data_IF_982032157038
#
_entry.id   IF_982032157038
#
_cell.length_a   1.000
_cell.length_b   1.000
_cell.length_c   1.000
_cell.angle_alpha   90.00
_cell.angle_beta   90.00
_cell.angle_gamma   90.00
#
_symmetry.space_group_name_H-M   'P 1'
#
loop_
_entity.id
_entity.type
_entity.pdbx_description
1 polymer ?
#
# COMPACT_ATOMS: atom_id res chain seq x y z
N UNK A 1 9.18 -26.50 4.86
CA UNK A 1 10.14 -27.06 4.09
C UNK A 1 9.61 -25.44 3.05
N UNK A 2 11.17 -24.45 3.33
CA UNK A 2 10.68 -23.11 2.71
C UNK A 2 10.13 -22.87 1.25
N UNK A 3 9.40 -22.91 1.09
CA UNK A 3 9.21 -22.74 -0.54
C UNK A 3 10.36 -21.13 -0.69
N UNK A 4 10.95 -20.84 -1.76
CA UNK A 4 11.55 -19.97 -2.11
C UNK A 4 10.42 -18.93 -2.47
N UNK A 5 10.98 -17.41 -2.84
CA UNK A 5 10.15 -16.24 -3.05
C UNK A 5 10.08 -16.29 -3.84
N UNK A 6 11.04 -16.75 -5.20
CA UNK A 6 10.90 -17.09 -6.53
C UNK A 6 9.65 -18.14 -6.68
N UNK A 7 9.84 -19.90 -6.34
CA UNK A 7 8.78 -20.39 -6.51
C UNK A 7 7.38 -19.61 -6.34
N UNK A 8 7.18 -18.99 -4.92
CA UNK A 8 5.51 -18.37 -4.55
C UNK A 8 5.23 -17.39 -5.62
N UNK A 9 6.05 -17.18 -6.74
CA UNK A 9 5.53 -15.82 -7.60
C UNK A 9 5.62 -16.74 -8.92
N UNK A 10 6.49 -17.53 -9.07
CA UNK A 10 5.85 -18.43 -10.52
C UNK A 10 5.01 -19.21 -10.03
N UNK A 11 4.28 -19.91 -9.30
CA UNK A 11 2.91 -20.40 -8.77
C UNK A 11 1.77 -19.36 -8.95
N UNK A 12 2.09 -18.45 -8.01
CA UNK A 12 0.88 -17.37 -8.37
C UNK A 12 0.83 -16.68 -9.57
N UNK A 13 1.77 -16.50 -10.46
CA UNK A 13 2.06 -16.02 -11.84
C UNK A 13 0.94 -16.85 -12.56
N UNK A 14 1.53 -18.14 -12.82
CA UNK A 14 0.47 -19.31 -13.11
C UNK A 14 -0.57 -19.39 -12.54
N UNK A 15 -0.94 -19.31 -11.66
CA UNK A 15 -2.81 -18.81 -10.86
C UNK A 15 -3.00 -17.77 -11.64
N UNK A 16 -2.35 -16.49 -11.84
CA UNK A 16 -3.47 -15.89 -12.61
C UNK A 16 -3.80 -16.22 -13.61
N UNK A 17 -2.43 -16.54 -14.38
CA UNK A 17 -2.86 -16.88 -16.01
C UNK A 17 -4.46 -18.07 -15.96
N UNK A 18 -4.58 -18.88 -15.04
CA UNK A 18 -5.23 -19.86 -15.42
C UNK A 18 -6.63 -19.47 -15.00
N UNK A 19 -6.75 -18.11 -13.84
CA UNK A 19 -8.13 -18.07 -13.79
C UNK A 19 -8.42 -16.73 -14.56
N UNK A 20 -7.85 -15.98 -15.20
CA UNK A 20 -8.09 -14.95 -15.86
C UNK A 20 -7.89 -15.32 -17.29
N UNK A 21 -7.94 -16.32 -17.57
CA UNK A 21 -7.24 -16.56 -18.99
C UNK A 21 -6.32 -15.71 -19.88
N UNK A 22 -5.53 -15.32 -19.33
CA UNK A 22 -4.04 -14.54 -20.04
C UNK A 22 -2.97 -14.77 -19.73
N UNK A 23 -2.07 -14.10 -20.20
CA UNK A 23 -0.50 -15.04 -20.07
C UNK A 23 0.62 -13.54 -19.61
N UNK A 24 0.03 -13.03 -18.71
CA UNK A 24 0.44 -11.45 -17.93
C UNK A 24 0.70 -12.27 -16.71
N UNK A 25 0.12 -12.83 -15.77
CA UNK A 25 0.75 -13.33 -14.63
C UNK A 25 2.15 -12.87 -14.19
N UNK A 26 2.84 -13.49 -14.90
CA UNK A 26 4.40 -13.11 -14.58
C UNK A 26 4.67 -11.56 -14.29
N UNK A 27 4.22 -10.75 -15.06
CA UNK A 27 4.34 -9.21 -14.86
C UNK A 27 3.23 -8.56 -13.51
N UNK A 28 2.17 -9.11 -13.89
CA UNK A 28 1.02 -8.78 -13.11
C UNK A 28 2.03 -9.05 -11.49
N UNK A 29 1.77 -10.05 -11.12
CA UNK A 29 3.02 -10.70 -9.95
C UNK A 29 4.08 -10.00 -9.47
N UNK A 30 4.63 -9.76 -10.39
CA UNK A 30 6.02 -8.69 -10.08
C UNK A 30 5.56 -7.48 -9.92
N UNK A 31 5.12 -7.24 -10.76
CA UNK A 31 4.45 -5.23 -10.50
C UNK A 31 3.65 -5.12 -9.77
N UNK A 32 2.84 -5.76 -9.08
CA UNK A 32 2.09 -5.44 -8.28
C UNK A 32 3.07 -6.17 -6.41
N UNK A 33 3.88 -6.88 -6.30
CA UNK A 33 5.09 -7.22 -5.22
C UNK A 33 5.97 -6.02 -5.29
N UNK A 34 6.35 -5.83 -6.45
CA UNK A 34 7.09 -4.43 -6.29
C UNK A 34 6.55 -3.23 -6.24
N UNK A 35 5.45 -2.64 -6.47
CA UNK A 35 4.89 -1.55 -5.57
C UNK A 35 4.14 -1.27 -4.89
N UNK A 36 3.49 -2.63 -4.47
CA UNK A 36 2.78 -2.48 -3.06
C UNK A 36 3.81 -2.87 -1.49
N UNK A 37 5.52 -3.34 -2.10
CA UNK A 37 6.05 -3.83 -1.49
C UNK A 37 7.00 -2.28 -1.27
N UNK A 38 7.25 -1.37 -2.20
CA UNK A 38 7.84 -0.16 -1.48
C UNK A 38 6.54 1.02 -1.27
N UNK A 39 5.57 0.70 -1.57
CA UNK A 39 4.28 1.88 -0.95
C UNK A 39 4.49 1.39 0.92
N UNK A 40 4.34 0.21 1.23
CA UNK A 40 4.32 -0.58 2.61
C UNK A 40 5.57 0.17 2.90
N UNK A 41 6.35 -0.14 2.21
CA UNK A 41 7.97 0.40 3.30
C UNK A 41 7.58 2.19 3.23
N UNK A 42 7.46 2.76 2.46
CA UNK A 42 7.42 4.17 2.58
C UNK A 42 6.56 4.83 3.72
N UNK A 43 5.07 4.06 3.44
CA UNK A 43 3.77 4.19 4.49
C UNK A 43 4.53 4.22 5.79
N UNK A 44 5.16 3.06 6.15
CA UNK A 44 6.04 2.80 7.67
C UNK A 44 6.99 3.91 7.86
N UNK A 45 7.80 3.98 6.60
CA UNK A 45 9.03 5.21 7.34
C UNK A 45 8.17 6.86 6.98
N UNK A 46 6.77 6.83 7.07
CA UNK A 46 6.31 8.50 7.01
C UNK A 46 5.69 8.50 8.10
N UNK A 47 5.41 7.16 8.51
CA UNK A 47 4.21 7.22 10.27
C UNK A 47 5.31 6.95 11.13
N UNK A 48 6.47 6.56 10.98
CA UNK A 48 7.28 6.42 12.13
C UNK A 48 8.52 6.99 12.06
N UNK A 49 9.63 6.61 10.86
CA UNK A 49 11.08 6.97 11.21
C UNK A 49 11.13 8.60 10.78
N UNK A 50 10.25 9.09 9.66
CA UNK A 50 10.17 10.56 9.65
C UNK A 50 9.53 11.62 10.62
N UNK A 51 8.41 11.06 11.23
CA UNK A 51 7.95 11.46 12.57
C UNK A 51 8.77 11.45 13.67
N UNK A 52 9.79 10.80 13.69
CA UNK A 52 10.91 10.27 15.22
C UNK A 52 12.16 11.61 14.80
N UNK A 53 12.41 11.73 13.38
CA UNK A 53 13.10 12.83 12.90
C UNK A 53 12.88 13.91 13.31
N UNK A 54 11.51 14.28 12.83
CA UNK A 54 11.06 15.94 12.66
C UNK A 54 10.40 16.31 14.11
N UNK A 55 10.05 15.20 14.94
CA UNK A 55 9.31 15.56 15.99
C UNK A 55 10.90 15.75 17.00
N UNK A 56 11.48 15.28 16.85
CA UNK A 56 13.20 15.25 18.27
C UNK A 56 12.73 13.67 18.68
N UNK A 57 13.82 12.99 18.93
CA UNK A 57 13.70 11.23 19.22
C UNK A 57 13.64 11.81 20.74
N UNK A 58 12.21 11.89 21.55
CA UNK A 58 12.07 11.60 22.81
C UNK A 58 12.94 10.50 22.89
N UNK A 59 13.84 10.48 23.34
CA UNK A 59 14.75 9.19 23.75
C UNK A 59 14.86 8.34 25.51
N UNK A 60 13.49 8.72 25.81
CA UNK A 60 13.22 7.90 27.04
C UNK A 60 12.65 6.79 27.14
N UNK A 61 12.23 6.63 25.65
CA UNK A 61 11.30 5.07 25.56
C UNK A 61 11.60 4.67 24.49
N UNK A 62 12.70 4.19 24.74
CA UNK A 62 13.76 2.79 24.37
C UNK A 62 13.14 1.79 25.26
N UNK A 63 11.98 1.17 25.05
CA UNK A 63 11.66 0.30 25.33
C UNK A 63 12.31 -1.10 24.50
N UNK A 64 12.50 -2.21 24.92
CA UNK A 64 13.50 -3.46 24.07
C UNK A 64 12.06 -4.38 23.15
N UNK A 65 11.54 -3.64 22.81
CA UNK A 65 10.37 -3.93 21.86
C UNK A 65 10.06 -3.19 20.93
N UNK A 66 10.61 -2.77 19.86
CA UNK A 66 10.90 -1.72 18.87
C UNK A 66 10.25 -2.71 17.73
N UNK A 67 10.78 -4.00 17.33
CA UNK A 67 10.85 -4.98 16.93
C UNK A 67 9.23 -5.50 16.08
N UNK A 68 8.57 -5.81 17.61
CA UNK A 68 7.16 -6.26 17.90
C UNK A 68 6.46 -5.42 16.91
N UNK A 69 6.42 -3.98 17.68
CA UNK A 69 5.58 -3.41 17.16
C UNK A 69 6.17 -2.62 15.64
N UNK A 70 6.67 -2.72 15.10
CA UNK A 70 7.18 -2.48 13.77
C UNK A 70 6.30 -3.71 12.94
N UNK A 71 6.72 -4.92 13.34
CA UNK A 71 6.28 -6.20 12.34
C UNK A 71 4.87 -5.97 12.28
N UNK A 72 3.86 -5.40 13.87
CA UNK A 72 2.56 -5.32 13.93
C UNK A 72 1.88 -4.54 12.93
N UNK A 73 2.42 -3.59 12.65
CA UNK A 73 2.63 -2.16 12.01
C UNK A 73 2.40 -2.71 10.50
N UNK A 74 3.53 -3.21 10.31
CA UNK A 74 3.90 -4.03 8.63
C UNK A 74 2.76 -4.66 8.08
N UNK A 75 2.44 -5.55 9.54
CA UNK A 75 1.35 -6.59 8.75
C UNK A 75 -0.06 -5.96 9.01
N UNK A 76 -0.76 -4.76 9.79
CA UNK A 76 -1.40 -3.71 9.13
C UNK A 76 -1.85 -3.09 8.33
N UNK A 77 0.05 -3.29 7.54
CA UNK A 77 -0.34 -1.96 6.29
C UNK A 77 -0.18 -2.60 5.28
N UNK A 78 -0.08 -4.35 4.95
CA UNK A 78 0.21 -5.32 4.48
C UNK A 78 -1.62 -5.88 4.07
N UNK A 79 -2.05 -5.76 5.04
CA UNK A 79 -3.57 -6.44 5.01
C UNK A 79 -4.52 -4.73 4.44
N UNK A 80 -4.13 -3.74 4.60
CA UNK A 80 -5.31 -2.55 4.49
C UNK A 80 -4.32 -2.54 2.64
N UNK A 81 -3.40 -2.37 2.67
CA UNK A 81 -3.24 -2.24 0.89
C UNK A 81 -3.83 -3.82 -0.44
N UNK A 82 -3.90 -4.97 0.75
CA UNK A 82 -4.82 -5.83 -0.14
C UNK A 82 -5.96 -5.57 -0.06
N UNK A 83 -6.48 -4.62 0.98
CA UNK A 83 -7.80 -4.59 0.98
C UNK A 83 -8.40 -3.40 0.23
N UNK A 84 -7.51 -2.46 -0.19
CA UNK A 84 -7.66 -1.13 -0.83
C UNK A 84 -7.35 -1.64 -2.50
N UNK A 85 -6.54 -2.45 -3.08
CA UNK A 85 -6.11 -3.36 -3.94
C UNK A 85 -7.38 -3.97 -4.33
N UNK A 86 -8.29 -4.90 -3.12
CA UNK A 86 -8.86 -5.71 -3.99
C UNK A 86 -10.44 -4.59 -4.24
N UNK A 87 -10.52 -3.81 -3.23
CA UNK A 87 -11.88 -2.96 -3.65
C UNK A 87 -11.35 -2.13 -5.13
N UNK A 88 -10.63 -1.92 -5.07
CA UNK A 88 -10.33 -1.31 -6.54
C UNK A 88 -10.81 -2.08 -7.97
N UNK A 89 -10.23 -3.51 -8.04
CA UNK A 89 -10.31 -4.19 -8.52
C UNK A 89 -11.75 -4.87 -8.81
N UNK A 90 -12.24 -4.46 -7.52
CA UNK A 90 -14.25 -4.70 -7.68
C UNK A 90 -14.90 -4.12 -8.45
N UNK A 91 -14.10 -2.07 -7.72
CA UNK A 91 -15.11 -0.97 -8.45
C UNK A 91 -15.22 -1.20 -9.97
N UNK A 92 -13.66 -1.14 -10.38
CA UNK A 92 -13.47 -1.36 -11.77
C UNK A 92 -13.59 -2.52 -12.53
N UNK A 93 -14.36 -3.15 -12.12
CA UNK A 93 -14.32 -4.82 -12.64
C UNK A 93 -13.56 -5.55 -13.28
N UNK A 94 -12.11 -4.86 -13.48
CA UNK A 94 -11.44 -5.08 -14.33
C UNK A 94 -10.83 -6.86 -14.16
N UNK A 95 -10.96 -7.55 -13.09
CA UNK A 95 -10.71 -9.11 -13.10
C UNK A 95 -12.42 -9.51 -12.75
N UNK A 96 -12.46 -11.34 -12.63
CA UNK A 96 -13.72 -12.03 -12.99
C UNK A 96 -13.99 -12.34 -11.60
N UNK A 97 -13.40 -12.41 -10.47
CA UNK A 97 -13.36 -12.43 -9.40
C UNK A 97 -12.78 -11.89 -8.26
N UNK A 98 -13.14 -10.81 -8.01
CA UNK A 98 -12.52 -9.62 -6.68
C UNK A 98 -11.94 -10.77 -5.29
N UNK A 99 -13.10 -11.48 -5.07
CA UNK A 99 -13.02 -12.06 -3.81
C UNK A 99 -11.78 -13.76 -3.67
N UNK A 100 -11.59 -13.66 -5.07
CA UNK A 100 -10.55 -14.95 -5.35
C UNK A 100 -9.11 -14.05 -5.71
N UNK A 101 -9.60 -12.85 -6.20
CA UNK A 101 -7.80 -11.87 -6.15
C UNK A 101 -7.42 -11.42 -4.49
N UNK A 102 -8.61 -11.16 -3.89
CA UNK A 102 -8.42 -10.58 -2.42
C UNK A 102 -7.07 -12.23 -1.91
N UNK A 103 -7.65 -13.64 -1.81
CA UNK A 103 -7.41 -14.23 -1.52
C UNK A 103 -5.93 -14.89 -2.16
N UNK A 104 -5.69 -14.31 -3.55
CA UNK A 104 -4.45 -14.28 -4.22
C UNK A 104 -3.19 -13.78 -4.41
N UNK A 105 -3.88 -12.67 -4.06
CA UNK A 105 -3.06 -11.33 -3.50
C UNK A 105 -2.77 -11.61 -1.96
N UNK A 106 -3.40 -12.03 -1.02
CA UNK A 106 -3.09 -11.98 0.27
C UNK A 106 -2.10 -13.00 0.72
N UNK A 107 -2.31 -14.53 -0.03
CA UNK A 107 -1.38 -15.46 -0.40
C UNK A 107 0.36 -14.90 -0.35
N UNK A 108 0.12 -14.29 -2.00
CA UNK A 108 1.07 -13.53 -2.57
C UNK A 108 1.84 -12.96 -1.22
N UNK A 109 1.55 -11.81 -0.76
CA UNK A 109 2.08 -10.81 -0.27
C UNK A 109 2.30 -11.47 1.73
N UNK A 110 1.49 -12.13 2.24
CA UNK A 110 1.58 -12.79 3.62
C UNK A 110 1.70 -14.19 3.37
N UNK A 111 2.73 -14.74 2.80
CA UNK A 111 2.44 -15.98 2.92
C UNK A 111 3.08 -16.65 4.46
N UNK A 112 2.44 -17.91 4.42
CA UNK A 112 2.05 -18.64 5.93
C UNK A 112 1.31 -17.20 6.79
N UNK A 113 0.90 -16.50 7.05
CA UNK A 113 0.48 -15.28 7.86
C UNK A 113 -1.29 -15.59 6.78
N UNK A 114 -1.58 -15.48 6.23
CA UNK A 114 -2.77 -15.15 5.12
C UNK A 114 -4.01 -16.03 5.38
N UNK A 115 -3.29 -17.54 5.83
CA UNK A 115 -4.04 -18.37 6.47
C UNK A 115 -4.51 -18.26 7.72
N UNK A 116 -3.97 -17.15 8.50
CA UNK A 116 -4.31 -17.08 10.12
C UNK A 116 -5.63 -16.64 9.93
N UNK A 117 -7.24 -16.87 10.93
CA UNK A 117 -8.29 -16.37 10.55
C UNK A 117 -8.20 -14.89 11.41
N UNK A 118 -7.39 -14.31 12.19
CA UNK A 118 -6.75 -13.34 13.12
C UNK A 118 -6.68 -12.33 11.52
N UNK A 119 -5.84 -12.64 10.88
CA UNK A 119 -5.37 -12.11 9.43
C UNK A 119 -6.66 -11.87 8.44
N UNK A 120 -7.34 -12.85 8.32
CA UNK A 120 -8.99 -12.90 7.49
C UNK A 120 -9.97 -12.11 7.55
N UNK A 121 -10.06 -12.28 9.15
CA UNK A 121 -10.80 -11.59 9.54
C UNK A 121 -11.03 -9.70 9.53
N UNK A 122 -9.85 -9.44 9.65
CA UNK A 122 -9.27 -8.29 9.75
C UNK A 122 -9.12 -7.30 8.13
N UNK A 123 -8.80 -8.41 7.02
CA UNK A 123 -8.92 -8.01 5.69
C UNK A 123 -10.65 -8.00 6.08
N UNK A 124 -11.23 -8.92 5.67
CA UNK A 124 -12.62 -8.47 5.60
C UNK A 124 -13.23 -7.85 6.19
N UNK A 125 -13.19 -7.03 7.60
CA UNK A 125 -13.35 -6.02 8.17
C UNK A 125 -13.07 -4.22 7.65
N UNK A 126 -12.04 -4.81 6.70
CA UNK A 126 -12.00 -3.74 5.86
C UNK A 126 -12.70 -3.69 4.57
N UNK A 127 -13.15 -4.70 3.77
CA UNK A 127 -13.58 -4.62 2.35
C UNK A 127 -15.15 -4.36 2.75
N UNK A 128 -15.55 -4.76 3.78
CA UNK A 128 -17.15 -4.51 4.17
C UNK A 128 -17.30 -3.26 4.52
N UNK A 129 -16.24 -2.37 4.60
CA UNK A 129 -16.59 -0.92 5.43
C UNK A 129 -16.60 0.07 3.70
N UNK A 130 -17.10 1.78 4.73
CA UNK A 130 -16.88 2.87 3.68
C UNK A 130 -15.37 2.93 3.39
N UNK A 131 -15.04 3.58 2.19
CA UNK A 131 -13.42 4.52 2.38
C UNK A 131 -13.36 4.75 3.51
N UNK A 132 -13.88 6.05 4.10
CA UNK A 132 -13.63 6.65 5.16
C UNK A 132 -13.33 5.90 6.36
N UNK A 133 -14.44 5.10 6.61
CA UNK A 133 -14.44 4.18 7.85
C UNK A 133 -13.39 3.35 7.91
N UNK A 134 -12.73 2.88 6.74
CA UNK A 134 -11.36 2.13 6.54
C UNK A 134 -10.58 2.46 6.50
N UNK A 135 -10.01 4.09 6.28
CA UNK A 135 -9.01 5.16 6.21
C UNK A 135 -9.45 5.01 7.61
N UNK A 136 -9.88 5.83 8.36
CA UNK A 136 -10.02 5.98 9.96
C UNK A 136 -9.53 4.63 10.60
N UNK A 137 -10.42 3.37 10.07
CA UNK A 137 -9.98 2.38 11.07
C UNK A 137 -8.57 1.91 11.39
N UNK A 138 -8.05 2.26 10.29
CA UNK A 138 -6.15 1.82 10.17
C UNK A 138 -5.48 3.15 10.27
N UNK A 139 -5.70 4.32 10.13
CA UNK A 139 -5.22 5.17 10.84
C UNK A 139 -5.02 4.81 12.83
N UNK A 140 -6.26 4.73 13.16
CA UNK A 140 -6.29 3.95 14.56
C UNK A 140 -5.40 3.43 15.04
N UNK A 141 -5.61 2.22 14.25
CA UNK A 141 -4.84 0.83 14.34
C UNK A 141 -3.16 0.85 14.37
N UNK A 142 -2.68 2.02 13.54
CA UNK A 142 -1.60 2.54 13.79
C UNK A 142 -1.13 3.55 14.53
N UNK A 143 -1.90 4.02 15.01
CA UNK A 143 -1.58 5.33 16.10
C UNK A 143 -1.30 3.74 17.23
N UNK A 144 -2.38 3.17 17.91
CA UNK A 144 -2.07 2.56 18.97
C UNK A 144 -0.86 1.75 18.91
N UNK A 145 -0.64 1.55 17.45
CA UNK A 145 0.66 0.45 17.36
C UNK A 145 1.93 0.96 17.63
N UNK A 146 1.98 2.28 16.82
CA UNK A 146 3.14 3.53 16.62
C UNK A 146 2.30 4.39 16.99
N UNK A 147 2.46 4.74 18.82
CA UNK A 147 2.22 6.20 19.18
C UNK A 147 2.78 7.65 18.11
N UNK A 148 3.80 7.44 17.45
CA UNK A 148 4.33 8.63 16.84
C UNK A 148 3.54 8.57 16.05
N UNK A 149 2.64 7.84 15.09
CA UNK A 149 1.53 7.59 14.08
C UNK A 149 1.02 8.72 13.97
N UNK A 150 0.61 9.18 15.42
CA UNK A 150 -0.16 10.40 15.58
C UNK A 150 0.10 11.41 14.93
N UNK A 151 1.16 11.73 14.94
CA UNK A 151 2.12 13.29 14.17
C UNK A 151 2.44 13.36 12.87
N UNK A 152 1.70 12.12 11.81
CA UNK A 152 1.77 12.15 10.96
C UNK A 152 0.82 12.79 9.74
N UNK A 153 1.19 13.44 9.01
CA UNK A 153 0.33 14.41 8.49
C UNK A 153 -1.02 13.41 7.80
N UNK A 154 -1.98 14.26 8.24
CA UNK A 154 -3.37 13.77 8.19
C UNK A 154 -3.59 13.15 6.51
N UNK A 155 -2.83 13.78 5.43
CA UNK A 155 -3.31 13.67 3.79
C UNK A 155 -2.42 12.90 3.77
N UNK A 156 -1.62 11.73 4.08
CA UNK A 156 -1.04 10.74 3.91
C UNK A 156 -1.61 9.85 3.98
N UNK A 157 -3.22 9.76 4.95
CA UNK A 157 -3.99 8.76 5.45
C UNK A 157 -4.85 9.07 3.91
N UNK A 158 -5.31 10.36 3.46
CA UNK A 158 -5.86 10.31 2.33
C UNK A 158 -5.52 9.94 0.68
N UNK A 159 -4.38 9.79 0.59
CA UNK A 159 -3.45 9.89 -0.31
C UNK A 159 -3.02 8.08 -0.20
N UNK A 160 -3.17 7.28 0.94
CA UNK A 160 -2.63 5.98 0.61
C UNK A 160 -3.50 5.26 -0.36
N UNK A 161 -5.16 5.05 0.20
CA UNK A 161 -6.07 4.13 -1.01
C UNK A 161 -5.56 4.58 -2.77
N UNK A 162 -5.52 6.19 -3.18
CA UNK A 162 -5.29 6.00 -4.46
C UNK A 162 -3.91 6.03 -4.74
N UNK A 163 -2.85 5.71 -4.12
CA UNK A 163 -1.49 5.30 -3.89
C UNK A 163 -1.62 3.77 -4.59
N UNK A 164 -2.31 2.98 -3.56
CA UNK A 164 -2.58 1.35 -3.56
C UNK A 164 -3.17 0.96 -5.26
N UNK A 165 -4.89 2.18 -5.46
CA UNK A 165 -4.87 2.00 -6.47
C UNK A 165 -4.25 2.09 -7.59
N UNK A 166 -3.33 3.15 -8.07
CA UNK A 166 -2.23 3.10 -8.96
C UNK A 166 -1.48 2.42 -9.02
N UNK A 167 -0.89 1.81 -7.94
CA UNK A 167 -0.15 0.48 -8.26
C UNK A 167 -1.00 -0.57 -8.76
N UNK A 168 -2.38 -1.01 -8.15
CA UNK A 168 -3.65 -2.17 -8.58
C UNK A 168 -3.51 -1.57 -9.97
N UNK A 169 -3.53 -0.50 -10.77
CA UNK A 169 -4.06 -0.18 -11.71
C UNK A 169 -2.93 -0.33 -13.16
N UNK A 170 -1.60 -0.20 -12.72
CA UNK A 170 -0.10 -0.25 -12.94
C UNK A 170 -0.30 -1.79 -13.55
N UNK A 171 -0.20 -2.58 -12.34
CA UNK A 171 -0.17 -3.74 -12.96
C UNK A 171 -0.80 -5.07 -13.53
N UNK A 172 -1.95 -4.31 -13.57
CA UNK A 172 -3.01 -5.09 -14.49
C UNK A 172 -2.59 -4.54 -15.92
N UNK A 173 -1.61 -3.79 -16.44
CA UNK A 173 -2.04 -2.95 -17.29
C UNK A 173 -3.71 -2.17 -17.82
N UNK A 174 -4.22 -2.00 -17.06
CA UNK A 174 -5.56 -1.97 -16.63
C UNK A 174 -6.01 -0.37 -18.16
N UNK A 175 -7.15 -0.57 -18.56
CA UNK A 175 -7.20 0.17 -19.59
C UNK A 175 -7.98 1.69 -18.63
N UNK A 176 -7.93 2.09 -17.32
CA UNK A 176 -8.01 3.32 -16.05
C UNK A 176 -6.99 3.20 -16.30
N UNK A 177 -6.77 4.92 -17.03
CA UNK A 177 -5.50 5.71 -16.79
C UNK A 177 -4.89 5.92 -15.65
N UNK A 178 -3.87 5.77 -14.66
CA UNK A 178 -3.16 6.12 -13.46
C UNK A 178 -3.08 7.37 -13.42
N UNK A 179 -3.28 8.32 -14.24
CA UNK A 179 -3.01 9.65 -14.04
C UNK A 179 -4.89 10.20 -13.78
N UNK A 180 -5.36 9.41 -14.23
CA UNK A 180 -6.77 10.13 -13.45
C UNK A 180 -7.07 9.79 -11.88
N UNK A 181 -6.14 8.54 -11.54
CA UNK A 181 -6.23 8.78 -9.90
C UNK A 181 -4.89 9.87 -9.49
N UNK A 182 -4.16 10.01 -9.82
CA UNK A 182 -3.37 11.10 -9.80
C UNK A 182 -3.94 12.63 -9.85
N UNK A 183 -4.73 12.54 -10.74
CA UNK A 183 -5.32 13.99 -10.44
C UNK A 183 -6.36 13.93 -9.47
N UNK A 184 -6.73 13.04 -8.71
CA UNK A 184 -7.54 12.91 -8.12
C UNK A 184 -6.96 12.80 -6.27
N UNK A 185 -5.53 12.62 -6.74
CA UNK A 185 -4.62 13.28 -5.38
C UNK A 185 -4.24 14.36 -5.94
N UNK A 186 -4.08 15.09 -6.64
CA UNK A 186 -3.92 16.36 -6.69
C UNK A 186 -4.83 17.43 -5.76
N UNK A 187 -6.11 16.76 -5.77
CA UNK A 187 -7.16 17.72 -5.13
C UNK A 187 -6.73 18.25 -3.77
N UNK A 188 -6.15 16.95 -3.08
CA UNK A 188 -5.56 16.48 -1.55
C UNK A 188 -4.24 16.93 -1.22
N UNK A 189 -3.43 17.33 -2.21
CA UNK A 189 -2.14 17.67 -2.43
C UNK A 189 -1.89 18.10 -3.86
N UNK A 190 -1.63 19.67 -3.74
CA UNK A 190 -1.59 20.35 -5.17
C UNK A 190 -0.33 20.12 -5.91
N UNK A 191 0.33 20.33 -4.58
CA UNK A 191 2.18 20.41 -4.60
C UNK A 191 2.95 19.77 -5.02
N UNK A 192 2.48 18.59 -5.12
CA UNK A 192 2.94 17.31 -6.22
C UNK A 192 3.62 17.49 -7.22
N UNK A 193 2.48 18.23 -8.58
CA UNK A 193 2.51 18.68 -9.13
C UNK A 193 3.58 19.17 -9.87
N UNK A 194 4.37 19.99 -8.94
CA UNK A 194 5.71 21.13 -8.86
C UNK A 194 6.75 20.50 -9.22
N UNK A 195 6.74 18.46 -8.35
CA UNK A 195 8.17 18.24 -8.48
C UNK A 195 8.57 18.33 -10.02
N UNK A 196 9.94 18.75 -10.29
CA UNK A 196 10.61 19.11 -11.49
C UNK A 196 10.95 17.60 -12.24
N UNK A 197 11.10 16.69 -11.53
CA UNK A 197 11.58 15.40 -11.85
C UNK A 197 10.60 14.63 -12.22
N UNK A 198 9.26 14.46 -11.88
CA UNK A 198 8.09 13.49 -12.36
C UNK A 198 7.36 14.25 -12.61
N UNK A 199 6.87 15.39 -12.54
CA UNK A 199 5.81 16.60 -12.56
C UNK A 199 4.66 15.73 -12.31
N UNK A 200 4.61 15.54 -10.64
CA UNK A 200 3.77 14.64 -10.34
C UNK A 200 2.85 13.26 -10.78
N UNK A 201 3.83 12.58 -12.13
CA UNK A 201 2.93 11.96 -12.76
C UNK A 201 3.19 10.55 -12.07
N UNK A 202 2.21 9.42 -12.29
CA UNK A 202 2.02 7.92 -12.12
C UNK A 202 3.76 6.85 -12.25
N UNK A 203 4.32 6.49 -11.60
CA UNK A 203 5.48 5.61 -11.70
C UNK A 203 5.63 4.51 -12.14
N UNK A 204 6.08 4.17 -12.79
CA UNK A 204 6.38 2.14 -12.67
C UNK A 204 6.43 1.80 -11.38
N UNK A 205 5.82 0.64 -11.45
CA UNK A 205 5.65 -0.22 -9.76
C UNK A 205 7.44 -0.90 -9.69
N UNK A 206 7.27 -0.17 -8.42
CA UNK A 206 8.90 -0.85 -8.01
C UNK A 206 10.03 0.91 -8.28
N UNK A 207 9.18 1.86 -8.95
CA UNK A 207 9.81 3.35 -8.93
C UNK A 207 9.91 4.34 -7.94
N UNK A 208 10.86 5.04 -7.45
CA UNK A 208 10.75 5.92 -6.80
C UNK A 208 10.92 7.29 -6.84
N UNK A 209 10.71 8.57 -7.57
CA UNK A 209 10.84 9.45 -7.49
C UNK A 209 11.63 10.40 -6.48
N UNK A 210 13.37 10.59 -6.84
CA UNK A 210 14.36 10.87 -5.74
C UNK A 210 13.88 12.10 -5.05
N UNK A 211 13.08 13.21 -5.94
CA UNK A 211 13.05 14.56 -5.75
C UNK A 211 12.12 14.44 -4.78
N UNK A 212 10.56 14.29 -4.96
CA UNK A 212 9.35 14.33 -4.44
C UNK A 212 8.62 13.18 -3.23
N UNK A 213 9.74 11.94 -3.56
CA UNK A 213 9.51 10.63 -2.95
C UNK A 213 8.03 10.24 -3.89
N UNK A 214 7.62 9.93 -4.90
CA UNK A 214 5.96 9.52 -5.36
C UNK A 214 6.87 8.37 -5.22
N UNK A 215 6.14 7.28 -4.95
CA UNK A 215 4.57 7.34 -4.81
C UNK A 215 3.91 7.78 -3.67
N UNK A 216 4.45 7.27 -2.74
CA UNK A 216 4.51 8.44 -1.38
C UNK A 216 5.19 9.59 -0.99
N UNK A 217 5.17 10.73 -0.96
CA UNK A 217 5.84 12.04 -0.96
C UNK A 217 6.69 12.08 0.64
N UNK A 218 7.84 12.44 -0.07
CA UNK A 218 8.85 12.78 1.45
C UNK A 218 7.52 13.37 2.43
N UNK A 219 8.37 13.31 3.81
CA UNK A 219 7.74 14.48 4.86
C UNK A 219 7.50 15.86 4.72
N UNK A 220 8.19 16.55 4.00
CA UNK A 220 8.35 17.94 3.27
C UNK A 220 7.23 18.33 2.58
N UNK A 221 6.75 17.72 1.61
CA UNK A 221 5.81 17.91 0.91
C UNK A 221 4.42 17.26 1.10
N UNK A 222 4.16 16.82 2.04
CA UNK A 222 3.24 16.33 2.99
C UNK A 222 2.86 17.19 4.42
N UNK A 223 3.31 18.37 4.21
CA UNK A 223 2.91 19.56 5.23
C UNK A 223 3.16 20.47 4.72
N UNK A 224 3.40 20.61 3.18
CA UNK A 224 3.34 21.68 2.28
C UNK A 224 1.71 22.13 1.82
N UNK A 225 0.65 20.94 2.06
CA UNK A 225 -0.69 20.94 2.22
C UNK A 225 -1.30 22.38 3.25
N UNK A 226 -1.05 23.87 2.82
CA UNK A 226 -1.86 24.46 3.20
C UNK A 226 -3.40 24.38 3.03
#
# INVERSE_FOLDING_TARGET
>A
MQVSENQLRSSAAAAFDEKENCSSGSWVTTSLTSGLSLLRDQILRRVHDDVQLVGGMDSMIMSVAPSRKRKAALLEIEIYLIAESTLYVERKQSLTDPRWYAQWLGNLRLPDLFQEPTVQNRLERYLVKTPDERRMKFARVLEKTLPEATRAPLVLYRLIPSATEIVTAVALGDVFDPSELRNQQLFWLPSISDCQDCLGRPLDNGEQCKQCGNPIWHYAWLESSD
#
